data_IF_713618418057
#
_entry.id   IF_713618418057
#
_cell.length_a   1.000
_cell.length_b   1.000
_cell.length_c   1.000
_cell.angle_alpha   90.00
_cell.angle_beta   90.00
_cell.angle_gamma   90.00
#
_symmetry.space_group_name_H-M   'P 1'
#
loop_
_entity.id
_entity.type
_entity.pdbx_description
1 polymer ?
#
# COMPACT_ATOMS: atom_id res chain seq x y z
N UNK A 1 -58.41 3.58 -38.08
CA UNK A 1 -58.39 4.52 -36.55
C UNK A 1 -57.86 3.01 -36.07
N UNK A 2 -56.21 3.16 -36.17
CA UNK A 2 -55.60 1.92 -35.37
C UNK A 2 -54.99 3.01 -34.17
N UNK A 3 -55.18 2.59 -32.74
CA UNK A 3 -54.61 2.93 -31.51
C UNK A 3 -53.62 2.25 -31.15
N UNK A 4 -52.41 2.99 -31.46
CA UNK A 4 -50.81 2.25 -30.66
C UNK A 4 -51.11 2.51 -29.46
N UNK A 5 -50.56 1.60 -28.64
CA UNK A 5 -50.09 1.52 -27.22
C UNK A 5 -48.61 1.64 -26.96
N UNK A 6 -48.38 2.52 -26.38
CA UNK A 6 -47.26 3.33 -25.93
C UNK A 6 -47.32 2.18 -24.56
N UNK A 7 -46.01 1.02 -24.95
CA UNK A 7 -45.79 0.48 -23.66
C UNK A 7 -44.09 1.30 -22.97
N UNK A 8 -44.78 1.94 -22.20
CA UNK A 8 -43.77 2.84 -21.43
C UNK A 8 -42.52 1.15 -20.31
N UNK A 9 -41.17 1.29 -21.15
CA UNK A 9 -40.47 0.42 -20.68
C UNK A 9 -40.18 1.31 -18.79
N UNK A 10 -40.44 1.08 -17.53
CA UNK A 10 -40.11 1.99 -16.92
C UNK A 10 -38.89 0.57 -16.37
N UNK A 11 -37.89 1.74 -16.56
CA UNK A 11 -36.50 0.89 -15.95
C UNK A 11 -36.22 0.99 -14.57
N UNK A 12 -36.22 0.17 -14.18
CA UNK A 12 -35.93 0.24 -12.58
C UNK A 12 -34.86 0.44 -11.90
N UNK A 13 -34.76 1.62 -11.12
CA UNK A 13 -33.58 2.45 -10.30
C UNK A 13 -32.90 1.26 -9.89
N UNK A 14 -31.39 1.24 -10.09
CA UNK A 14 -30.53 0.25 -9.03
C UNK A 14 -30.87 0.53 -7.56
N UNK A 15 -31.36 -0.06 -6.69
CA UNK A 15 -31.45 0.15 -5.40
C UNK A 15 -29.76 0.62 -4.86
N UNK A 16 -29.52 2.13 -4.93
CA UNK A 16 -28.49 2.84 -4.12
C UNK A 16 -28.89 2.32 -2.55
N UNK A 17 -27.78 1.01 -2.28
CA UNK A 17 -27.71 0.36 -1.09
C UNK A 17 -26.68 1.43 -0.46
N UNK A 18 -27.10 2.07 0.56
CA UNK A 18 -26.46 3.36 1.36
C UNK A 18 -25.36 3.18 1.23
N UNK A 19 -24.20 3.82 1.54
CA UNK A 19 -22.68 3.72 2.27
C UNK A 19 -22.31 3.45 2.95
N UNK A 20 -23.55 3.44 4.37
CA UNK A 20 -23.93 3.08 5.67
C UNK A 20 -23.73 1.93 5.25
N UNK A 21 -25.10 0.82 4.42
CA UNK A 21 -24.97 -0.25 4.77
C UNK A 21 -23.65 -1.20 3.84
N UNK A 22 -23.00 -0.63 3.08
CA UNK A 22 -22.00 -1.43 2.43
C UNK A 22 -21.04 -1.48 3.64
N UNK A 23 -20.85 0.00 4.19
CA UNK A 23 -19.49 -0.41 5.03
C UNK A 23 -20.01 -0.68 6.30
N UNK A 24 -21.18 -0.91 7.29
CA UNK A 24 -21.64 -1.09 8.40
C UNK A 24 -21.52 -2.53 9.11
N UNK A 25 -21.04 -3.52 8.30
CA UNK A 25 -21.69 -5.27 8.74
C UNK A 25 -20.53 -5.90 9.29
N UNK A 26 -19.42 -6.04 8.58
CA UNK A 26 -18.39 -6.72 8.58
C UNK A 26 -16.70 -6.71 9.44
N UNK A 27 -16.63 -7.11 10.54
CA UNK A 27 -15.46 -6.88 11.02
C UNK A 27 -14.29 -7.40 10.32
N UNK A 28 -13.59 -6.87 9.17
CA UNK A 28 -12.62 -7.26 8.75
C UNK A 28 -11.59 -8.58 8.91
N UNK A 29 -12.20 -9.53 7.45
CA UNK A 29 -11.58 -10.73 7.86
C UNK A 29 -10.15 -10.57 7.76
N UNK A 30 -9.43 -11.41 8.99
CA UNK A 30 -8.07 -11.48 8.82
C UNK A 30 -7.15 -11.48 7.49
N UNK A 31 -6.51 -10.82 7.36
CA UNK A 31 -5.59 -10.55 6.00
C UNK A 31 -4.76 -11.76 6.14
N UNK A 32 -5.05 -12.51 4.73
CA UNK A 32 -3.80 -13.82 4.69
C UNK A 32 -2.30 -13.28 4.38
N UNK A 33 -2.00 -13.78 5.07
CA UNK A 33 -0.37 -14.18 5.58
C UNK A 33 0.77 -14.40 4.34
N UNK A 34 1.41 -13.98 3.36
CA UNK A 34 1.87 -14.72 2.59
C UNK A 34 3.28 -15.13 3.05
N UNK A 35 3.18 -16.28 2.18
CA UNK A 35 5.04 -16.69 2.70
C UNK A 35 6.38 -16.25 2.70
N UNK A 36 7.14 -16.54 3.86
CA UNK A 36 8.19 -15.77 3.30
C UNK A 36 9.47 -16.39 1.99
N UNK A 37 10.05 -16.04 2.01
CA UNK A 37 10.77 -16.07 1.11
C UNK A 37 12.47 -16.42 1.51
N UNK A 38 12.75 -17.45 1.12
CA UNK A 38 14.57 -17.78 1.22
C UNK A 38 15.41 -17.70 0.26
N UNK A 39 16.97 -17.84 0.31
CA UNK A 39 17.78 -17.52 -1.30
C UNK A 39 17.47 -18.79 -1.89
N UNK A 40 17.40 -18.12 -3.35
CA UNK A 40 17.54 -19.42 -4.23
C UNK A 40 16.12 -18.94 -4.59
N UNK A 41 14.75 -18.46 -4.01
CA UNK A 41 13.62 -18.55 -4.39
C UNK A 41 13.24 -17.45 -5.81
N UNK A 42 12.89 -17.13 -6.50
CA UNK A 42 12.45 -16.18 -7.54
C UNK A 42 11.58 -15.44 -7.15
N UNK A 43 11.82 -13.96 -7.67
CA UNK A 43 10.93 -12.61 -7.55
C UNK A 43 10.61 -12.38 -8.96
N UNK A 44 9.40 -12.25 -9.11
CA UNK A 44 9.15 -11.64 -10.16
C UNK A 44 8.70 -10.18 -10.38
N UNK A 45 8.87 -9.15 -11.26
CA UNK A 45 8.43 -8.38 -11.41
C UNK A 45 8.31 -7.24 -12.15
N UNK A 46 7.66 -6.63 -12.40
CA UNK A 46 5.95 -6.40 -13.09
C UNK A 46 6.15 -4.11 -12.61
N UNK A 47 5.51 -4.29 -14.33
CA UNK A 47 5.34 -3.07 -14.09
C UNK A 47 3.60 -2.18 -14.70
N UNK A 48 3.14 -2.56 -13.26
CA UNK A 48 1.61 -2.08 -12.98
C UNK A 48 1.27 -0.06 -13.18
N UNK A 49 2.35 0.50 -13.23
CA UNK A 49 2.50 1.71 -13.57
C UNK A 49 3.02 2.21 -14.67
N UNK A 50 4.24 2.93 -14.75
CA UNK A 50 5.28 3.52 -16.07
C UNK A 50 6.35 2.17 -16.04
N UNK A 51 7.30 2.22 -17.13
CA UNK A 51 8.02 1.80 -17.41
C UNK A 51 9.16 2.05 -16.72
N UNK A 52 10.03 1.40 -16.33
CA UNK A 52 11.24 1.26 -15.55
C UNK A 52 12.26 1.49 -16.44
N UNK A 53 12.86 2.63 -16.35
CA UNK A 53 14.66 3.32 -16.70
C UNK A 53 15.57 1.29 -17.01
N UNK A 54 15.48 1.23 -17.94
CA UNK A 54 15.96 0.24 -18.44
C UNK A 54 17.61 0.51 -17.31
N UNK A 55 18.50 0.92 -17.56
CA UNK A 55 19.45 0.90 -16.83
C UNK A 55 19.60 1.16 -15.04
N UNK A 56 18.16 1.54 -14.61
CA UNK A 56 18.18 1.62 -13.19
C UNK A 56 17.30 0.06 -12.89
N UNK A 57 16.50 -0.50 -13.61
CA UNK A 57 16.15 -1.97 -13.63
C UNK A 57 16.88 -2.83 -13.33
N UNK A 58 17.89 -2.44 -14.55
CA UNK A 58 19.18 -3.72 -14.36
C UNK A 58 19.95 -3.50 -13.14
N UNK A 59 20.19 -2.68 -12.29
CA UNK A 59 21.02 -2.13 -11.19
C UNK A 59 20.47 -2.93 -10.37
N UNK A 60 18.88 -2.62 -10.04
CA UNK A 60 17.78 -3.56 -8.97
C UNK A 60 18.14 -4.80 -9.15
N UNK A 61 17.75 -5.44 -10.23
CA UNK A 61 17.54 -6.80 -10.38
C UNK A 61 19.14 -7.39 -9.68
N UNK A 62 20.13 -7.05 -10.33
CA UNK A 62 21.74 -7.51 -10.17
C UNK A 62 21.55 -7.30 -8.60
N UNK A 63 21.25 -6.52 -8.02
CA UNK A 63 21.02 -6.12 -6.35
C UNK A 63 20.37 -7.22 -5.57
N UNK A 64 18.76 -7.58 -6.52
CA UNK A 64 18.65 -8.78 -6.05
C UNK A 64 18.96 -10.09 -6.21
N UNK A 65 19.66 -10.46 -7.47
CA UNK A 65 20.65 -11.41 -8.06
C UNK A 65 22.09 -11.52 -6.81
N UNK A 66 22.16 -10.64 -6.64
CA UNK A 66 23.10 -9.99 -5.83
C UNK A 66 23.33 -11.08 -3.88
N UNK A 67 21.89 -10.19 -3.75
CA UNK A 67 21.21 -11.01 -2.55
C UNK A 67 20.72 -12.31 -2.61
N UNK A 68 20.82 -13.58 -3.23
CA UNK A 68 20.92 -14.72 -3.81
C UNK A 68 19.53 -14.74 -4.19
N UNK A 69 18.55 -14.28 -5.10
CA UNK A 69 17.05 -14.37 -5.50
C UNK A 69 17.61 -14.60 -6.89
N UNK A 70 16.18 -15.14 -7.48
CA UNK A 70 16.09 -15.12 -9.49
C UNK A 70 15.63 -14.23 -9.62
N UNK A 71 15.40 -13.65 -10.55
CA UNK A 71 14.25 -12.47 -10.90
C UNK A 71 13.97 -13.05 -12.17
N UNK A 72 12.46 -12.93 -12.48
CA UNK A 72 11.92 -13.09 -13.08
C UNK A 72 10.84 -11.92 -13.94
N UNK A 73 11.24 -11.50 -14.84
CA UNK A 73 11.05 -9.71 -15.54
C UNK A 73 9.68 -10.11 -15.73
N UNK A 74 8.39 -9.70 -15.94
CA UNK A 74 7.39 -9.50 -16.89
C UNK A 74 7.90 -9.27 -18.44
N UNK A 75 7.55 -10.04 -19.32
CA UNK A 75 8.28 -9.79 -20.53
C UNK A 75 8.18 -8.54 -21.21
N UNK A 76 7.20 -7.36 -20.70
CA UNK A 76 7.12 -6.24 -21.39
C UNK A 76 7.24 -5.11 -20.72
N UNK A 77 8.07 -5.40 -19.31
CA UNK A 77 8.52 -4.52 -18.65
C UNK A 77 9.13 -2.82 -19.02
N UNK A 78 9.34 -3.03 -20.15
CA UNK A 78 10.49 -1.87 -20.48
C UNK A 78 9.50 -1.35 -21.84
N UNK A 79 7.87 -1.90 -22.14
CA UNK A 79 7.82 -1.21 -22.93
C UNK A 79 6.94 -0.23 -22.58
N UNK A 80 6.94 1.08 -23.16
CA UNK A 80 5.94 2.63 -22.86
C UNK A 80 5.02 2.17 -23.01
N UNK A 81 4.56 2.44 -22.11
CA UNK A 81 2.74 2.96 -21.71
C UNK A 81 2.19 3.91 -22.52
N UNK A 82 0.82 3.15 -22.82
CA UNK A 82 -0.18 4.15 -23.74
C UNK A 82 -1.00 4.69 -23.55
N UNK A 83 -1.40 4.12 -22.25
CA UNK A 83 -2.64 4.20 -21.20
C UNK A 83 -4.11 3.87 -22.37
N UNK A 84 -3.90 2.68 -23.06
CA UNK A 84 -5.12 2.15 -24.11
C UNK A 84 -6.02 1.19 -22.96
N UNK A 85 -7.19 0.71 -23.22
CA UNK A 85 -7.68 -0.35 -22.72
C UNK A 85 -6.87 -1.23 -22.93
N UNK A 86 -6.14 -1.77 -23.92
CA UNK A 86 -6.27 -2.47 -24.56
C UNK A 86 -4.48 -3.50 -23.88
N UNK A 87 -4.13 -2.13 -24.02
CA UNK A 87 -2.64 -1.86 -22.91
C UNK A 87 -2.91 -2.25 -21.74
N UNK A 88 -3.92 -1.64 -21.10
CA UNK A 88 -4.18 -1.21 -19.25
C UNK A 88 -4.40 -3.40 -19.10
N UNK A 89 -5.30 -3.98 -19.55
CA UNK A 89 -5.63 -5.43 -19.83
C UNK A 89 -4.99 -6.32 -20.08
N UNK A 90 -3.73 -5.78 -20.94
CA UNK A 90 -2.64 -6.92 -21.04
C UNK A 90 -1.55 -6.76 -19.82
N UNK A 91 -1.23 -5.09 -19.09
CA UNK A 91 -0.50 -5.10 -18.10
C UNK A 91 -1.21 -6.01 -16.95
N UNK A 92 -2.65 -6.48 -16.80
CA UNK A 92 -3.28 -6.72 -15.76
C UNK A 92 -3.08 -8.73 -16.39
N UNK A 93 -3.20 -9.03 -17.07
CA UNK A 93 -2.79 -10.56 -17.89
C UNK A 93 -1.51 -10.59 -17.46
N UNK A 94 0.12 -9.54 -17.58
CA UNK A 94 1.39 -10.01 -16.94
C UNK A 94 1.27 -9.81 -15.78
N UNK A 95 0.74 -9.19 -15.26
CA UNK A 95 0.41 -9.19 -13.59
C UNK A 95 0.50 -10.77 -12.94
N UNK A 96 -1.24 -10.89 -13.42
CA UNK A 96 -1.44 -12.23 -13.09
C UNK A 96 -0.76 -13.33 -13.31
N UNK A 97 -0.55 -13.46 -14.99
CA UNK A 97 1.04 -14.69 -15.70
C UNK A 97 2.02 -14.77 -14.36
N UNK A 98 2.77 -13.39 -14.06
CA UNK A 98 3.84 -13.70 -13.39
C UNK A 98 3.46 -13.80 -12.00
N UNK A 99 2.14 -13.91 -11.21
CA UNK A 99 1.34 -13.95 -10.20
C UNK A 99 1.08 -15.37 -10.19
N UNK A 100 1.23 -16.53 -10.91
CA UNK A 100 0.35 -17.84 -11.01
C UNK A 100 1.95 -18.36 -11.52
N UNK A 101 2.95 -17.85 -11.69
CA UNK A 101 3.92 -18.70 -12.04
C UNK A 101 4.50 -19.40 -10.45
N UNK A 102 4.24 -20.38 -10.06
CA UNK A 102 4.56 -21.63 -9.54
C UNK A 102 5.97 -21.70 -8.72
N UNK A 103 7.13 -21.14 -9.86
CA UNK A 103 8.53 -20.12 -9.22
C UNK A 103 8.73 -19.10 -8.25
N UNK A 104 7.65 -18.27 -8.92
CA UNK A 104 7.61 -17.38 -8.53
C UNK A 104 7.16 -16.98 -6.43
N UNK A 105 8.18 -16.64 -5.46
CA UNK A 105 7.59 -16.61 -4.15
C UNK A 105 7.16 -15.10 -3.94
N UNK A 106 7.48 -14.12 -4.65
CA UNK A 106 7.27 -12.94 -3.98
C UNK A 106 7.30 -12.03 -5.84
N UNK A 107 6.52 -10.68 -5.92
CA UNK A 107 6.70 -9.72 -6.98
C UNK A 107 6.61 -8.10 -5.93
N UNK A 108 7.82 -7.73 -6.85
CA UNK A 108 7.86 -6.45 -6.52
C UNK A 108 7.78 -5.47 -8.02
N UNK A 109 7.47 -4.44 -7.79
CA UNK A 109 7.21 -3.40 -8.67
C UNK A 109 8.58 -2.85 -9.26
N UNK A 110 8.54 -2.57 -10.53
CA UNK A 110 9.83 -2.38 -11.09
C UNK A 110 9.81 -0.62 -10.64
N UNK A 111 8.65 -0.10 -10.82
CA UNK A 111 8.99 1.70 -10.91
C UNK A 111 7.24 2.09 -10.30
N UNK A 112 7.20 3.15 -9.97
CA UNK A 112 6.07 4.03 -9.50
C UNK A 112 5.50 4.70 -11.16
N UNK A 113 4.93 5.78 -10.63
CA UNK A 113 4.38 6.38 -11.81
C UNK A 113 3.21 6.94 -11.38
N UNK A 114 1.91 6.35 -12.83
CA UNK A 114 1.01 6.89 -12.89
C UNK A 114 0.54 5.09 -13.87
N UNK A 115 -0.76 4.29 -13.72
CA UNK A 115 -1.77 3.88 -14.35
C UNK A 115 -1.52 2.48 -13.56
N UNK A 116 -1.82 1.78 -12.38
CA UNK A 116 -1.81 0.88 -11.63
C UNK A 116 -3.39 1.23 -11.40
N UNK A 117 -4.06 1.74 -10.92
CA UNK A 117 -5.68 1.96 -10.63
C UNK A 117 -6.48 1.45 -11.84
N UNK A 118 -6.03 1.66 -13.84
CA UNK A 118 -6.30 1.39 -14.41
C UNK A 118 -6.21 -0.33 -14.93
N UNK A 119 -5.85 -0.47 -14.20
CA UNK A 119 -5.91 -2.43 -14.44
C UNK A 119 -6.68 -2.69 -13.41
N UNK A 120 -7.48 -2.53 -12.44
CA UNK A 120 -7.79 -3.00 -11.78
C UNK A 120 -8.97 -3.38 -12.11
N UNK A 121 -9.76 -2.82 -13.07
CA UNK A 121 -11.03 -3.58 -13.74
C UNK A 121 -10.86 -5.42 -14.46
N UNK A 122 -9.03 -5.14 -14.55
CA UNK A 122 -9.13 -6.64 -14.94
C UNK A 122 -8.20 -7.51 -14.25
N UNK A 123 -8.23 -7.02 -13.31
CA UNK A 123 -7.65 -8.39 -12.20
C UNK A 123 -8.91 -8.70 -11.80
N UNK A 124 -8.47 -10.80 -11.41
CA UNK A 124 -9.32 -11.55 -10.89
C UNK A 124 -8.94 -11.77 -8.98
N UNK A 125 -9.56 -11.18 -8.21
CA UNK A 125 -8.86 -11.33 -7.03
C UNK A 125 -8.96 -12.89 -6.47
N UNK A 126 -9.67 -13.64 -6.58
CA UNK A 126 -8.92 -14.76 -6.75
C UNK A 126 -7.98 -15.83 -7.21
N UNK A 127 -7.36 -15.08 -7.83
CA UNK A 127 -5.70 -15.35 -8.47
C UNK A 127 -5.35 -15.41 -7.07
N UNK A 128 -5.06 -13.99 -6.40
CA UNK A 128 -4.01 -13.31 -5.64
C UNK A 128 -4.34 -14.21 -4.12
N UNK A 129 -5.25 -14.58 -3.88
CA UNK A 129 -6.42 -14.77 -2.65
C UNK A 129 -6.30 -16.48 -2.73
N UNK A 130 -6.12 -17.53 -3.89
CA UNK A 130 -5.52 -18.21 -3.93
C UNK A 130 -4.33 -19.12 -4.21
N UNK A 131 -3.19 -17.68 -4.44
CA UNK A 131 -1.58 -17.95 -4.41
C UNK A 131 -0.94 -16.74 -3.86
N UNK A 132 -1.27 -16.60 -2.15
CA UNK A 132 -1.08 -15.60 -1.57
C UNK A 132 0.72 -15.17 -2.02
N UNK A 133 1.51 -14.29 -2.06
CA UNK A 133 2.61 -13.87 -2.62
C UNK A 133 2.80 -12.72 -2.14
N UNK A 134 4.20 -12.22 -1.28
CA UNK A 134 4.24 -10.52 -1.19
C UNK A 134 4.21 -9.63 -2.16
N UNK A 135 3.48 -8.54 -2.44
CA UNK A 135 3.65 -8.09 -3.12
C UNK A 135 4.33 -6.64 -2.63
N UNK A 136 5.23 -5.92 -3.23
CA UNK A 136 6.23 -4.62 -2.61
C UNK A 136 6.19 -3.40 -3.74
N UNK A 137 6.00 -2.38 -3.44
CA UNK A 137 5.94 -1.55 -3.81
C UNK A 137 5.38 -0.22 -3.00
N UNK A 138 5.48 1.03 -4.00
CA UNK A 138 5.15 2.29 -3.16
C UNK A 138 4.78 3.18 -4.63
N UNK A 139 4.47 4.41 -3.92
CA UNK A 139 3.81 5.39 -4.88
C UNK A 139 2.36 5.07 -5.63
N UNK A 140 2.25 5.18 -6.70
CA UNK A 140 0.94 4.77 -7.99
C UNK A 140 0.43 2.81 -7.33
N UNK A 141 1.40 2.02 -7.08
CA UNK A 141 1.08 0.69 -6.16
C UNK A 141 0.65 0.85 -5.42
N UNK A 142 0.04 2.12 -4.52
CA UNK A 142 -0.75 1.78 -3.64
C UNK A 142 -2.26 1.87 -3.40
N UNK A 143 -2.55 2.10 -5.03
CA UNK A 143 -3.83 1.64 -5.80
C UNK A 143 -3.99 0.31 -5.64
N UNK A 144 -3.00 -0.93 -6.05
CA UNK A 144 -2.84 -2.22 -6.20
C UNK A 144 -2.90 -2.94 -4.87
N UNK A 145 -2.02 -2.18 -3.97
CA UNK A 145 -2.06 -2.07 -2.22
C UNK A 145 -3.08 -2.21 -1.94
N UNK A 146 -3.85 -1.36 -1.97
CA UNK A 146 -5.32 -0.97 -1.56
C UNK A 146 -6.72 -2.38 -2.29
N UNK A 147 -6.27 -2.32 -3.33
CA UNK A 147 -7.42 -3.51 -3.71
C UNK A 147 -6.81 -4.69 -3.53
N UNK A 148 -5.34 -4.93 -3.23
CA UNK A 148 -5.44 -6.23 -2.69
C UNK A 148 -6.09 -6.94 -1.87
N UNK A 149 -5.75 -5.27 -0.85
CA UNK A 149 -6.03 -5.94 1.10
C UNK A 149 -7.44 -5.77 0.70
N UNK A 150 -8.28 -5.13 0.10
CA UNK A 150 -9.57 -5.16 0.04
C UNK A 150 -10.90 -6.06 -0.47
N UNK A 151 -9.61 -6.49 -1.64
CA UNK A 151 -11.09 -7.69 -2.72
C UNK A 151 -10.17 -8.74 -2.58
N UNK A 152 -9.11 -8.92 -2.19
CA UNK A 152 -8.02 -9.96 -2.41
C UNK A 152 -7.63 -10.88 -0.58
N UNK A 153 -8.17 -10.12 0.21
CA UNK A 153 -7.79 -10.08 1.85
C UNK A 153 -6.25 -10.24 2.08
N UNK A 154 -4.94 -9.70 0.80
CA UNK A 154 -3.78 -9.76 0.96
C UNK A 154 -2.84 -9.20 1.79
N UNK A 155 -2.07 -8.80 2.74
CA UNK A 155 -1.24 -8.63 3.18
C UNK A 155 -0.07 -7.92 2.70
N UNK A 156 0.07 -6.53 2.21
CA UNK A 156 1.22 -6.05 1.29
C UNK A 156 2.41 -5.23 1.74
N UNK A 157 3.22 -4.86 1.14
CA UNK A 157 4.40 -4.35 1.54
C UNK A 157 4.68 -3.16 0.96
N UNK A 158 4.22 -2.07 1.90
CA UNK A 158 4.95 -0.44 1.06
C UNK A 158 6.59 -0.33 1.39
N UNK A 159 6.98 0.02 0.08
CA UNK A 159 8.40 0.06 0.23
C UNK A 159 9.05 0.10 -1.41
N UNK A 160 10.32 -0.21 -1.10
CA UNK A 160 11.25 0.32 -2.80
C UNK A 160 10.58 -0.56 -3.85
N UNK A 161 10.78 0.05 -4.90
CA UNK A 161 10.66 -0.53 -6.22
C UNK A 161 11.63 -0.80 -6.74
N UNK A 162 11.73 -1.87 -7.43
CA UNK A 162 12.96 -2.42 -8.44
C UNK A 162 14.25 -1.51 -8.73
N UNK A 163 13.40 -0.29 -9.14
CA UNK A 163 14.55 0.89 -10.07
C UNK A 163 15.70 1.63 -8.39
N UNK A 164 14.76 1.61 -7.08
CA UNK A 164 15.05 2.00 -6.32
C UNK A 164 16.43 1.07 -5.24
N UNK A 165 16.16 0.47 -6.01
CA UNK A 165 17.29 -0.75 -5.33
C UNK A 165 18.99 -0.57 -5.65
N UNK A 166 19.88 0.34 -5.19
CA UNK A 166 20.50 1.09 -5.33
C UNK A 166 21.69 0.39 -4.19
N UNK A 167 22.23 -0.63 -4.03
CA UNK A 167 23.13 -0.89 -2.82
C UNK A 167 24.38 0.23 -2.53
N UNK A 168 23.67 0.73 -1.16
CA UNK A 168 24.44 1.34 -0.53
C UNK A 168 24.90 1.27 0.91
N UNK A 169 26.04 1.20 1.62
CA UNK A 169 26.61 0.84 2.98
C UNK A 169 25.78 1.80 4.13
N UNK A 170 25.66 2.55 3.31
CA UNK A 170 24.43 3.85 4.53
C UNK A 170 23.21 3.98 4.30
N UNK A 171 22.68 2.91 3.60
CA UNK A 171 21.10 3.07 2.94
C UNK A 171 20.48 2.06 3.20
N UNK A 172 19.88 1.57 4.64
CA UNK A 172 18.72 0.48 5.13
C UNK A 172 17.68 -0.13 4.33
N UNK A 173 17.37 0.59 3.10
CA UNK A 173 16.71 0.43 2.56
C UNK A 173 16.56 -1.28 1.99
N UNK A 174 17.36 -1.57 1.09
CA UNK A 174 17.60 -3.15 0.57
C UNK A 174 17.48 -3.81 1.52
N UNK A 175 18.04 -3.66 3.09
CA UNK A 175 18.05 -4.47 4.01
C UNK A 175 16.70 -4.81 4.70
N UNK A 176 16.16 -3.73 4.65
CA UNK A 176 14.64 -3.57 5.61
C UNK A 176 13.52 -4.38 4.28
N UNK A 177 13.80 -4.22 2.97
CA UNK A 177 12.91 -5.16 2.15
C UNK A 177 13.44 -6.17 2.64
N UNK A 178 14.57 -6.81 2.26
CA UNK A 178 15.25 -8.26 2.61
C UNK A 178 14.47 -8.61 4.07
N UNK A 179 14.77 -8.42 4.93
CA UNK A 179 14.33 -8.73 5.96
C UNK A 179 12.57 -8.38 6.32
N UNK A 180 12.03 -7.66 5.97
CA UNK A 180 10.40 -8.23 5.53
C UNK A 180 10.28 -8.94 5.08
N UNK A 181 10.87 -9.70 3.87
CA UNK A 181 10.60 -10.67 2.59
C UNK A 181 10.64 -11.85 3.50
N UNK A 182 11.63 -11.97 4.47
CA UNK A 182 11.88 -13.16 4.60
C UNK A 182 12.34 -13.52 6.28
N UNK A 183 12.31 -12.73 6.88
CA UNK A 183 11.62 -12.95 8.55
C UNK A 183 10.15 -12.64 8.97
N UNK A 184 9.09 -13.79 9.42
CA UNK A 184 8.19 -13.39 9.82
C UNK A 184 7.62 -12.42 10.38
N UNK A 185 8.26 -12.08 10.92
CA UNK A 185 8.12 -10.35 12.11
C UNK A 185 9.39 -9.69 11.52
N UNK A 186 8.63 -8.08 11.36
CA UNK A 186 9.62 -7.07 10.77
C UNK A 186 10.46 -6.76 12.52
N UNK A 187 11.74 -5.64 12.16
CA UNK A 187 12.29 -5.63 12.97
C UNK A 187 11.82 -4.87 14.32
N UNK A 188 12.23 -4.49 15.55
CA UNK A 188 10.69 -3.81 16.55
C UNK A 188 11.52 -2.70 16.60
N UNK A 189 10.29 -1.48 16.58
CA UNK A 189 10.75 -0.18 16.69
C UNK A 189 10.74 0.49 15.54
N UNK A 190 10.41 0.36 14.49
CA UNK A 190 10.88 1.07 13.14
C UNK A 190 10.12 2.36 13.30
N UNK A 191 11.65 3.58 12.99
CA UNK A 191 11.35 4.76 12.94
C UNK A 191 12.25 5.63 14.07
N UNK A 192 12.43 5.17 15.26
CA UNK A 192 12.71 5.21 16.27
C UNK A 192 13.65 6.42 16.77
N UNK A 193 14.53 6.33 15.17
CA UNK A 193 15.74 7.30 15.40
C UNK A 193 15.54 7.83 14.42
N UNK A 194 14.76 8.44 13.87
CA UNK A 194 14.60 9.08 12.56
C UNK A 194 12.87 9.80 12.14
N UNK A 195 12.30 9.40 13.19
CA UNK A 195 10.90 10.00 13.09
C UNK A 195 10.56 10.64 14.21
N UNK A 196 9.80 12.01 14.05
CA UNK A 196 9.50 12.95 14.98
C UNK A 196 8.44 13.06 15.32
N UNK A 197 8.05 13.17 16.91
CA UNK A 197 6.77 13.44 17.58
C UNK A 197 6.18 14.50 17.10
N UNK A 198 5.05 14.83 16.93
CA UNK A 198 4.00 15.63 16.35
C UNK A 198 3.23 15.95 17.67
N UNK A 199 2.10 15.09 18.27
CA UNK A 199 1.51 14.59 18.87
C UNK A 199 1.34 13.06 20.08
N UNK A 200 2.33 13.52 21.30
CA UNK A 200 2.68 12.27 21.46
C UNK A 200 1.12 11.24 22.35
N UNK A 201 1.68 9.94 22.67
CA UNK A 201 0.53 9.12 23.00
C UNK A 201 0.67 7.54 22.24
N UNK A 202 0.03 6.62 22.48
CA UNK A 202 -0.31 5.66 22.26
C UNK A 202 -1.57 4.65 21.99
N UNK A 203 -1.28 3.85 20.47
CA UNK A 203 -2.62 3.37 20.01
C UNK A 203 -2.10 2.13 19.26
N UNK A 204 -2.88 1.20 19.09
CA UNK A 204 -2.62 -0.21 18.43
C UNK A 204 -3.75 0.04 17.41
N UNK A 205 -3.61 -0.53 16.51
CA UNK A 205 -4.39 -0.65 15.20
C UNK A 205 -3.58 -1.68 14.00
N UNK A 206 -4.51 -1.78 13.05
CA UNK A 206 -3.88 -2.35 12.23
C UNK A 206 -3.19 -1.26 11.39
N UNK A 207 -1.81 -1.43 10.79
CA UNK A 207 -1.38 -0.32 9.77
C UNK A 207 -1.56 -0.53 8.38
N UNK A 208 -2.04 0.41 7.89
CA UNK A 208 -2.89 0.87 6.84
C UNK A 208 -3.20 2.28 6.23
N UNK A 209 -2.57 2.39 4.70
CA UNK A 209 -2.28 4.18 4.05
C UNK A 209 -0.89 3.45 2.93
N UNK A 210 -0.47 3.96 3.07
CA UNK A 210 0.61 4.42 1.54
C UNK A 210 0.62 6.03 0.84
N UNK A 211 0.15 6.19 -0.55
CA UNK A 211 0.74 7.54 -0.42
C UNK A 211 -0.87 8.25 -0.63
N UNK A 212 -0.83 9.85 -0.26
CA UNK A 212 -1.90 10.45 -0.26
C UNK A 212 -2.88 9.98 -0.98
N UNK A 213 -2.23 10.51 -1.96
CA UNK A 213 -3.34 10.80 -3.57
C UNK A 213 -3.73 9.74 -3.78
N UNK A 214 -2.97 8.69 -3.70
CA UNK A 214 -4.02 7.37 -3.56
C UNK A 214 -4.85 6.96 -2.71
N UNK A 215 -4.89 7.19 -1.69
CA UNK A 215 -5.59 6.45 -0.53
C UNK A 215 -6.79 7.60 -0.46
N UNK A 216 -6.28 9.29 -0.79
CA UNK A 216 -7.73 10.26 -1.23
C UNK A 216 -8.21 9.47 -2.64
N UNK A 217 -7.66 9.01 -3.81
CA UNK A 217 -8.38 8.34 -4.69
C UNK A 217 -9.44 7.81 -4.80
N UNK A 218 -9.34 6.52 -3.64
CA UNK A 218 -9.81 5.35 -3.37
C UNK A 218 -11.15 5.17 -2.79
N UNK A 219 -11.61 6.67 -2.32
CA UNK A 219 -12.89 7.13 -1.78
C UNK A 219 -13.97 6.95 -3.03
N UNK A 220 -15.07 6.11 -1.96
CA UNK A 220 -16.09 5.89 -3.05
C UNK A 220 -16.27 4.52 -4.15
N UNK A 221 -14.68 4.11 -4.24
CA UNK A 221 -15.13 3.38 -4.75
C UNK A 221 -14.79 1.69 -4.22
N UNK A 222 -14.82 0.52 -5.03
CA UNK A 222 -14.91 -1.01 -4.31
C UNK A 222 -13.65 -1.07 -3.37
N UNK A 223 -12.37 -0.54 -3.49
CA UNK A 223 -11.29 -0.96 -2.77
C UNK A 223 -11.10 0.15 -2.03
N UNK A 224 -11.75 1.25 -1.89
CA UNK A 224 -11.89 2.48 -0.78
C UNK A 224 -11.36 1.94 1.06
N UNK A 225 -10.19 2.24 1.10
CA UNK A 225 -9.03 2.47 2.58
C UNK A 225 -10.16 2.17 2.97
N UNK A 226 -9.83 0.88 4.22
CA UNK A 226 -10.51 0.78 5.89
C UNK A 226 -9.83 1.21 6.85
N UNK A 227 -9.92 2.60 7.06
CA UNK A 227 -9.07 2.90 8.20
C UNK A 227 -9.77 2.75 9.63
N UNK A 228 -11.21 1.94 9.67
CA UNK A 228 -11.55 1.70 10.78
C UNK A 228 -10.86 1.13 11.92
N UNK A 229 -10.65 1.73 13.18
CA UNK A 229 -9.60 1.39 14.23
C UNK A 229 -8.36 1.12 13.42
N UNK A 230 -7.80 1.84 12.83
CA UNK A 230 -6.43 1.98 12.01
C UNK A 230 -5.64 2.48 12.78
N UNK A 231 -4.23 2.80 12.17
CA UNK A 231 -3.40 3.09 12.35
C UNK A 231 -3.00 3.94 10.61
N UNK A 232 -3.18 5.25 10.38
CA UNK A 232 -3.08 5.44 9.17
C UNK A 232 -1.65 5.75 8.39
N UNK A 233 -1.18 5.47 7.63
CA UNK A 233 0.61 5.85 7.35
C UNK A 233 0.16 6.73 6.02
N UNK A 234 0.67 7.81 5.83
CA UNK A 234 0.45 8.91 4.41
C UNK A 234 1.77 9.16 4.41
N UNK A 235 1.84 8.83 2.88
CA UNK A 235 3.29 9.90 1.91
C UNK A 235 2.77 10.38 0.99
N UNK A 236 4.07 11.53 0.69
CA UNK A 236 3.06 11.98 -0.47
C UNK A 236 4.99 12.55 -1.34
N UNK A 237 5.26 12.83 -2.49
CA UNK A 237 6.22 13.51 -3.05
C UNK A 237 5.60 14.44 -4.32
N UNK A 238 6.56 15.33 -4.39
CA UNK A 238 6.59 16.66 -5.27
C UNK A 238 5.21 17.79 -5.61
N UNK A 239 4.46 17.23 -4.74
CA UNK A 239 3.13 18.02 -4.36
C UNK A 239 3.66 19.17 -3.23
N UNK A 240 2.30 20.39 -3.83
CA UNK A 240 2.75 21.71 -2.99
C UNK A 240 2.11 21.89 -1.82
N UNK A 241 2.57 22.33 -0.79
CA UNK A 241 1.65 22.08 0.76
C UNK A 241 0.35 22.26 0.47
N UNK A 242 0.01 23.22 -0.09
CA UNK A 242 -1.86 23.30 -0.81
C UNK A 242 -2.45 22.38 -0.68
N UNK A 243 -2.13 21.50 -1.72
CA UNK A 243 -2.35 19.94 -2.36
C UNK A 243 -2.24 19.41 -1.23
N UNK A 244 -1.53 19.17 -0.57
CA UNK A 244 -0.86 18.26 0.58
C UNK A 244 -2.63 18.36 1.62
N UNK A 245 -2.57 19.58 1.95
CA UNK A 245 -3.94 20.18 2.90
C UNK A 245 -5.25 19.84 1.91
N UNK A 246 -5.48 19.91 0.92
CA UNK A 246 -7.07 19.66 -0.13
C UNK A 246 -7.15 18.21 0.62
N UNK A 247 -5.78 17.55 -0.09
CA UNK A 247 -6.49 15.88 0.26
C UNK A 247 -6.20 15.17 1.73
N UNK A 248 -6.37 16.09 2.56
CA UNK A 248 -6.03 15.94 4.09
C UNK A 248 -7.69 16.01 4.68
N UNK A 249 -7.72 17.54 3.88
CA UNK A 249 -9.07 18.06 4.49
C UNK A 249 -10.22 17.45 4.00
N UNK A 250 -10.38 16.74 2.52
CA UNK A 250 -11.06 15.79 2.13
C UNK A 250 -10.78 14.39 2.71
N UNK A 251 -10.20 13.78 3.21
CA UNK A 251 -10.08 12.46 3.89
C UNK A 251 -11.08 12.76 5.53
N UNK A 252 -10.61 14.20 6.05
CA UNK A 252 -11.56 14.67 7.36
C UNK A 252 -12.97 14.41 6.81
N UNK A 253 -13.56 15.76 5.81
CA UNK A 253 -14.86 15.82 5.50
C UNK A 253 -15.00 14.65 4.94
N UNK A 254 -14.59 13.72 4.47
CA UNK A 254 -15.53 11.90 4.21
C UNK A 254 -15.03 11.19 5.42
N UNK A 255 -14.89 11.48 6.39
CA UNK A 255 -14.86 11.03 7.74
C UNK A 255 -13.95 9.83 7.88
N UNK A 256 -13.07 9.82 7.52
CA UNK A 256 -11.57 8.61 7.55
C UNK A 256 -10.93 9.56 8.37
N UNK A 257 -10.90 10.37 9.20
CA UNK A 257 -10.02 10.59 10.06
C UNK A 257 -10.57 10.32 11.52
N UNK A 258 -11.84 10.79 11.61
CA UNK A 258 -12.42 10.50 12.96
C UNK A 258 -12.52 8.92 13.10
N UNK A 259 -12.26 8.00 12.27
CA UNK A 259 -12.36 6.39 12.49
C UNK A 259 -10.92 5.70 12.91
N UNK A 260 -9.46 6.63 12.44
CA UNK A 260 -8.27 6.64 13.15
C UNK A 260 -8.14 6.09 14.50
N UNK A 261 -7.14 5.67 15.20
CA UNK A 261 -6.41 5.11 16.47
C UNK A 261 -5.06 6.19 16.06
N UNK A 262 -4.57 6.24 15.25
CA UNK A 262 -3.11 7.32 15.00
C UNK A 262 -3.10 7.39 13.84
N UNK A 263 -2.32 8.58 13.80
CA UNK A 263 -1.52 8.56 12.26
C UNK A 263 -0.04 8.91 11.86
N UNK A 264 0.64 8.11 11.11
CA UNK A 264 2.15 7.89 10.63
C UNK A 264 1.92 8.73 9.31
N UNK A 265 2.72 9.80 9.51
CA UNK A 265 3.44 10.40 8.04
C UNK A 265 4.84 9.98 7.98
N UNK A 266 4.76 9.69 6.66
CA UNK A 266 6.31 9.51 5.92
C UNK A 266 6.39 10.35 5.43
N UNK A 267 7.54 10.52 4.79
CA UNK A 267 8.35 11.38 4.03
C UNK A 267 7.23 12.17 2.74
N UNK A 268 7.10 13.23 3.36
CA UNK A 268 5.90 14.52 2.43
C UNK A 268 6.81 14.81 1.01
N UNK A 269 8.64 15.01 0.90
CA UNK A 269 8.96 15.74 0.36
C UNK A 269 8.88 17.18 0.27
N UNK A 270 8.54 17.99 1.59
CA UNK A 270 8.15 19.70 1.39
C UNK A 270 9.18 20.20 1.59
N UNK A 271 9.75 21.88 1.36
CA UNK A 271 10.42 22.54 1.55
C UNK A 271 10.49 22.76 2.96
N UNK A 272 11.68 22.84 3.55
CA UNK A 272 11.78 23.02 4.87
C UNK A 272 10.86 24.42 5.81
N UNK A 273 10.80 25.31 5.13
CA UNK A 273 10.05 26.34 5.20
C UNK A 273 8.56 25.99 5.49
N UNK A 274 8.04 25.14 4.83
CA UNK A 274 6.81 24.36 4.89
C UNK A 274 6.50 23.24 6.01
N UNK A 275 7.87 22.77 6.63
CA UNK A 275 7.66 21.41 7.12
C UNK A 275 6.93 22.22 8.77
N UNK A 276 6.98 22.96 9.01
CA UNK A 276 6.47 23.92 9.99
C UNK A 276 5.58 24.04 10.25
N UNK A 277 4.68 25.12 9.40
CA UNK A 277 3.14 24.99 8.68
C UNK A 277 2.50 23.97 8.96
N UNK A 278 3.33 22.99 7.89
CA UNK A 278 2.60 21.82 7.73
C UNK A 278 2.29 20.43 9.16
N UNK A 279 3.15 20.85 10.09
CA UNK A 279 2.78 20.41 11.56
C UNK A 279 1.77 21.05 12.23
N UNK A 280 1.68 22.13 12.22
CA UNK A 280 1.11 23.23 12.71
C UNK A 280 -0.77 22.99 12.11
N UNK A 281 -0.85 22.93 10.65
CA UNK A 281 -2.27 22.90 9.95
C UNK A 281 -2.51 21.13 10.19
N UNK A 282 -1.57 20.21 10.30
CA UNK A 282 -2.09 19.14 10.82
C UNK A 282 -2.47 18.97 12.06
N UNK A 283 -1.93 19.24 13.29
CA UNK A 283 -2.15 18.98 14.15
C UNK A 283 -3.46 20.31 14.98
N UNK A 284 -4.16 21.20 13.94
CA UNK A 284 -4.97 22.15 13.69
C UNK A 284 -6.16 20.88 13.59
N UNK A 285 -5.59 20.04 12.39
CA UNK A 285 -6.65 19.36 11.00
C UNK A 285 -7.21 18.32 12.29
N UNK A 286 -6.34 17.97 13.57
CA UNK A 286 -6.63 16.63 14.32
C UNK A 286 -7.05 17.03 15.77
N UNK A 287 -7.30 18.43 15.74
CA UNK A 287 -7.10 18.96 17.67
C UNK A 287 -8.18 18.39 18.45
N UNK A 288 -9.37 17.90 17.83
CA UNK A 288 -10.27 17.13 18.65
C UNK A 288 -10.37 15.88 18.21
N UNK A 289 -9.39 15.06 18.06
CA UNK A 289 -9.20 13.43 17.63
C UNK A 289 -8.00 13.48 18.92
N UNK A 290 -8.21 12.29 19.94
CA UNK A 290 -7.22 11.74 20.76
C UNK A 290 -6.43 10.71 20.25
N UNK A 291 -6.05 11.30 18.99
CA UNK A 291 -5.03 10.60 18.46
C UNK A 291 -3.63 11.09 18.27
N UNK A 292 -2.24 9.35 18.94
CA UNK A 292 -1.31 9.99 18.40
C UNK A 292 -0.27 10.52 16.60
N UNK A 293 0.50 11.44 16.76
CA UNK A 293 0.68 12.10 15.57
C UNK A 293 2.05 11.78 15.69
N UNK A 294 2.56 11.02 14.58
CA UNK A 294 4.26 10.70 14.36
C UNK A 294 4.88 10.93 12.44
N UNK A 295 5.42 12.00 12.58
CA UNK A 295 6.00 12.42 11.57
C UNK A 295 7.90 12.30 10.83
N UNK A 296 7.75 12.29 9.97
CA UNK A 296 9.03 12.08 9.06
C UNK A 296 9.60 10.65 9.51
N UNK A 297 8.47 9.59 9.25
CA UNK A 297 8.37 8.71 9.48
C UNK A 297 9.46 7.80 8.03
N UNK A 298 10.38 6.99 7.97
CA UNK A 298 11.32 7.23 7.01
C UNK A 298 10.89 5.62 6.21
N UNK A 299 9.69 5.77 5.46
CA UNK A 299 9.11 5.40 4.25
C UNK A 299 8.07 6.17 3.09
N UNK A 300 8.76 5.72 1.90
CA UNK A 300 7.99 6.84 0.97
C UNK A 300 9.15 7.43 0.13
N UNK A 301 9.13 8.47 -0.61
CA UNK A 301 10.06 8.61 -1.64
C UNK A 301 11.62 9.29 -1.40
N UNK A 302 11.87 9.23 -0.30
CA UNK A 302 13.32 9.42 0.10
C UNK A 302 14.13 8.39 0.53
N UNK A 303 15.10 8.68 0.80
CA UNK A 303 16.20 7.61 1.58
C UNK A 303 16.80 8.14 2.53
N UNK A 304 15.84 6.76 3.78
CA UNK A 304 16.07 5.17 3.21
C UNK A 304 14.58 5.43 3.27
N UNK A 305 14.06 4.48 2.58
CA UNK A 305 12.45 4.07 1.71
C UNK A 305 12.70 2.64 2.96
N UNK A 306 12.19 2.20 3.80
CA UNK A 306 11.65 1.35 4.81
C UNK A 306 10.60 0.42 4.39
N UNK A 307 10.63 -0.88 4.25
CA UNK A 307 9.72 -2.12 3.82
C UNK A 307 8.64 -1.76 4.87
N UNK A 308 7.96 -1.56 5.19
CA UNK A 308 6.33 -1.72 6.00
C UNK A 308 5.42 -2.68 5.82
N UNK A 309 5.04 -3.49 6.73
CA UNK A 309 3.64 -4.56 5.65
C UNK A 309 2.62 -3.69 6.58
N UNK A 310 1.53 -3.37 5.48
CA UNK A 310 0.67 -2.78 5.80
C UNK A 310 -0.46 -4.61 6.00
N UNK A 311 -1.43 -3.77 6.92
CA UNK A 311 -2.70 -4.69 7.11
C UNK A 311 -2.39 -5.73 8.21
N UNK A 312 -1.44 -5.18 9.27
CA UNK A 312 -0.55 -5.90 10.24
C UNK A 312 -1.03 -5.27 11.71
N UNK A 313 -1.09 -5.69 12.32
CA UNK A 313 -1.97 -4.83 13.38
C UNK A 313 -0.11 -4.44 14.23
N UNK A 314 -0.39 -3.01 14.59
CA UNK A 314 1.27 -2.52 15.51
C UNK A 314 0.50 -1.59 15.98
N UNK A 315 1.63 -1.34 17.20
CA UNK A 315 1.70 -0.50 18.11
C UNK A 315 1.84 0.56 17.60
N UNK A 316 1.74 1.88 17.43
CA UNK A 316 2.25 3.13 17.46
C UNK A 316 2.54 3.68 18.88
N UNK A 317 3.36 4.13 19.05
CA UNK A 317 4.52 4.61 20.00
C UNK A 317 4.96 6.15 19.74
N UNK A 318 3.94 7.20 20.24
CA UNK A 318 5.27 8.76 20.22
C UNK A 318 5.36 9.74 21.60
N UNK A 319 6.68 9.55 21.82
CA UNK A 319 6.88 10.04 22.78
C UNK A 319 7.14 11.30 22.96
N UNK A 320 7.69 12.55 23.52
CA UNK A 320 7.82 13.72 23.84
C UNK A 320 8.89 14.42 22.58
N UNK A 321 9.97 13.78 21.64
CA UNK A 321 10.78 13.91 20.86
C UNK A 321 10.96 13.32 19.76
N UNK A 322 10.29 11.84 19.93
CA UNK A 322 10.28 10.85 18.66
C UNK A 322 9.15 9.59 18.67
N UNK A 323 9.35 8.79 17.88
CA UNK A 323 8.32 7.78 18.07
C UNK A 323 8.63 6.50 17.26
N UNK A 324 7.91 5.43 17.43
CA UNK A 324 8.46 4.27 16.26
C UNK A 324 7.41 3.76 16.37
N UNK A 325 6.84 2.59 15.32
CA UNK A 325 6.10 1.65 14.94
C UNK A 325 6.80 0.05 15.46
N UNK A 326 5.67 -0.56 16.58
CA UNK A 326 6.03 -1.83 16.64
C UNK A 326 5.09 -3.13 16.42
N UNK A 327 5.35 -3.82 15.34
CA UNK A 327 4.23 -4.70 15.02
C UNK A 327 4.24 -5.71 15.86
N UNK A 328 3.03 -6.36 15.91
CA UNK A 328 2.33 -6.77 17.33
C UNK A 328 1.95 -8.06 16.83
N UNK A 329 2.21 -8.70 15.62
CA UNK A 329 2.41 -9.66 14.86
C UNK A 329 2.92 -9.81 14.02
N UNK A 330 3.26 -11.28 12.98
CA UNK A 330 3.67 -11.33 12.16
C UNK A 330 3.20 -11.33 11.07
N UNK A 331 4.02 -10.66 10.39
CA UNK A 331 3.63 -10.08 8.48
C UNK A 331 3.43 -11.10 7.77
N UNK A 332 4.04 -12.13 7.43
CA UNK A 332 4.43 -12.98 7.09
C UNK A 332 3.99 -14.52 7.66
N UNK A 333 3.47 -15.53 7.14
CA UNK A 333 3.21 -16.71 7.63
C UNK A 333 4.18 -17.50 8.18
N UNK A 334 3.99 -17.92 9.27
CA UNK A 334 4.85 -19.31 10.41
C UNK A 334 4.39 -20.66 9.84
N UNK A 335 5.90 -21.26 9.43
CA UNK A 335 5.34 -22.93 9.57
C UNK A 335 4.41 -23.58 10.59
N UNK A 336 3.54 -23.43 9.99
CA UNK A 336 2.25 -24.55 10.90
C UNK A 336 1.15 -23.75 11.20
N UNK A 337 0.92 -22.31 10.04
CA UNK A 337 0.12 -21.81 9.90
C UNK A 337 -1.02 -22.68 9.08
N UNK A 338 -1.95 -22.90 9.33
CA UNK A 338 -3.07 -23.66 7.93
C UNK A 338 -4.25 -22.22 8.00
N UNK A 339 -3.76 -21.84 6.39
CA UNK A 339 -4.69 -20.95 6.15
C UNK A 339 -6.72 -21.23 6.25
N UNK A 340 -6.43 -22.76 6.40
CA UNK A 340 -7.74 -23.14 6.60
C UNK A 340 -8.30 -22.82 7.94
N UNK A 341 -7.00 -22.63 9.57
CA UNK A 341 -7.09 -22.52 10.87
C UNK A 341 -8.16 -20.99 10.75
N UNK A 342 -8.31 -19.87 10.55
CA UNK A 342 -8.32 -18.53 10.62
C UNK A 342 -10.00 -18.50 10.70
N UNK A 343 -10.47 -19.32 10.21
CA UNK A 343 -11.97 -19.29 9.65
C UNK A 343 -13.26 -20.12 10.63
N UNK A 344 -12.61 -20.16 11.92
CA UNK A 344 -13.45 -21.07 13.18
C UNK A 344 -13.04 -20.05 14.44
N UNK A 345 -12.95 -18.92 14.78
CA UNK A 345 -13.24 -18.29 16.09
C UNK A 345 -14.05 -16.96 16.31
#
# INVERSE_FOLDING_TARGET
>A
MAAETSDSITLAEPAITSREAMISSVRPEPLIRPAPITKGDTIGVVAPSYSPRVGWLTRGVKALERAGFTVLLDPEITTLRRFTRAEDERRAENLMGIWLDPRVKAVIGGTGGYGAVRMIPFLEPQIFESNPKAFVGYSDITALHLWLMRCAHLRVFHGPTVDDLIPSARDPTMASLLASLTAPRPATRIGRDMARAAKPGRATGRLVGGNLSLVQQSIGTPYEIDVRDAILFLEETRDPMSVVDERLVHLRAAGLLSQVRGIVFGQLSLDRSEEDEFEDFVLDLVSDLDVPVLMDFPAGHEVPNLTIPLGTEVELVVEDSTGWVVYREDALAVPGDDPASSSAA
#
